data_IF_868665106826
#
_entry.id   IF_868665106826
#
_cell.length_a   1.000
_cell.length_b   1.000
_cell.length_c   1.000
_cell.angle_alpha   90.00
_cell.angle_beta   90.00
_cell.angle_gamma   90.00
#
_symmetry.space_group_name_H-M   'P 1'
#
loop_
_entity.id
_entity.type
_entity.pdbx_description
1 polymer ?
#
# COMPACT_ATOMS: atom_id res chain seq x y z
N UNK A 1 26.44 -37.22 6.40
CA UNK A 1 24.65 -37.24 6.48
C UNK A 1 23.61 -36.77 7.84
N UNK A 2 24.78 -36.49 8.30
CA UNK A 2 23.83 -35.92 9.66
C UNK A 2 23.35 -34.55 9.77
N UNK A 3 24.58 -34.15 8.96
CA UNK A 3 24.76 -32.24 8.82
C UNK A 3 24.27 -32.31 7.91
N UNK A 4 23.51 -32.42 6.94
CA UNK A 4 22.77 -32.40 5.31
C UNK A 4 21.44 -32.50 6.33
N UNK A 5 21.11 -33.37 7.19
CA UNK A 5 19.35 -33.31 7.60
C UNK A 5 19.24 -32.22 8.58
N UNK A 6 20.37 -31.99 9.42
CA UNK A 6 20.02 -30.31 9.99
C UNK A 6 20.03 -29.38 9.36
N UNK A 7 20.97 -29.19 8.06
CA UNK A 7 20.47 -27.91 7.24
C UNK A 7 19.08 -28.03 6.82
N UNK A 8 18.77 -28.81 6.21
CA UNK A 8 17.39 -28.81 5.86
C UNK A 8 16.40 -28.13 6.70
N UNK A 9 16.33 -29.46 8.07
CA UNK A 9 15.26 -28.70 9.01
C UNK A 9 15.71 -26.93 9.17
N UNK A 10 16.90 -26.74 9.50
CA UNK A 10 17.45 -25.45 9.86
C UNK A 10 16.59 -24.18 8.49
N UNK A 11 16.82 -24.80 6.99
CA UNK A 11 16.31 -23.71 6.06
C UNK A 11 14.76 -23.90 6.10
N UNK A 12 14.12 -25.24 6.33
CA UNK A 12 12.88 -25.37 6.81
C UNK A 12 11.90 -24.03 7.38
N UNK A 13 12.57 -24.29 8.69
CA UNK A 13 12.46 -23.28 9.92
C UNK A 13 12.35 -21.64 9.56
N UNK A 14 13.59 -21.29 8.73
CA UNK A 14 13.78 -20.02 8.19
C UNK A 14 12.77 -19.35 6.79
N UNK A 15 12.26 -20.72 6.37
CA UNK A 15 11.23 -20.54 5.46
C UNK A 15 9.96 -20.06 6.22
N UNK A 16 9.22 -20.75 7.23
CA UNK A 16 8.19 -20.69 7.85
C UNK A 16 8.09 -19.07 8.40
N UNK A 17 9.19 -18.60 9.02
CA UNK A 17 9.37 -17.28 10.04
C UNK A 17 9.06 -16.57 8.86
N UNK A 18 9.88 -16.65 7.73
CA UNK A 18 9.74 -15.44 6.19
C UNK A 18 7.92 -15.42 6.06
N UNK A 19 7.82 -16.77 6.02
CA UNK A 19 6.32 -16.58 5.54
C UNK A 19 5.40 -16.03 6.62
N UNK A 20 5.44 -15.66 7.98
CA UNK A 20 5.13 -14.96 9.05
C UNK A 20 5.52 -14.02 9.08
N UNK A 21 5.80 -13.14 8.36
CA UNK A 21 6.19 -11.80 8.54
C UNK A 21 5.84 -11.45 6.88
N UNK A 22 5.29 -12.11 6.15
CA UNK A 22 4.43 -11.45 5.07
C UNK A 22 2.83 -11.66 5.46
N UNK A 23 2.31 -11.79 6.24
CA UNK A 23 1.08 -12.05 6.44
C UNK A 23 0.45 -10.33 7.40
N UNK A 24 1.24 -9.45 7.48
CA UNK A 24 1.30 -8.43 7.98
C UNK A 24 0.58 -7.05 6.92
N UNK A 25 -0.68 -6.99 6.89
CA UNK A 25 -1.04 -5.58 6.17
C UNK A 25 -0.53 -3.94 6.93
N UNK A 26 -0.56 -2.84 6.41
CA UNK A 26 0.11 -1.76 6.51
C UNK A 26 -1.19 -1.09 7.47
N UNK A 27 -0.46 -0.14 8.93
CA UNK A 27 -1.65 0.41 9.26
C UNK A 27 -1.54 1.72 9.00
N UNK A 28 -2.77 2.66 8.70
CA UNK A 28 -2.44 4.14 8.03
C UNK A 28 -3.12 5.06 9.40
N UNK A 29 -2.11 6.33 9.50
CA UNK A 29 -2.35 7.16 10.57
C UNK A 29 -2.54 8.37 10.16
N UNK A 30 -3.77 8.99 10.01
CA UNK A 30 -4.11 10.66 9.76
C UNK A 30 -3.87 11.20 10.97
N UNK A 31 -3.21 12.61 11.23
CA UNK A 31 -3.21 13.41 12.65
C UNK A 31 -3.32 12.86 13.71
N UNK A 32 -2.21 12.00 14.08
CA UNK A 32 -1.70 10.62 14.75
C UNK A 32 -2.49 9.30 15.49
N UNK A 33 -3.61 9.56 15.04
CA UNK A 33 -5.35 8.09 14.88
C UNK A 33 -4.71 7.93 13.94
N UNK A 34 -5.21 6.28 14.07
CA UNK A 34 -5.33 5.10 13.32
C UNK A 34 -6.79 5.50 12.45
N UNK A 35 -6.79 5.69 10.98
CA UNK A 35 -7.85 6.07 10.50
C UNK A 35 -8.24 4.79 9.27
N UNK A 36 -7.51 3.78 9.25
CA UNK A 36 -7.41 2.51 8.45
C UNK A 36 -6.34 1.42 8.16
N UNK A 37 -6.84 0.50 7.37
CA UNK A 37 -5.47 -0.57 6.90
C UNK A 37 -5.94 -1.34 5.69
N UNK A 38 -4.79 -1.30 5.36
CA UNK A 38 -4.51 -2.55 4.07
C UNK A 38 -3.79 -3.62 4.12
N UNK A 39 -5.00 -4.11 4.51
CA UNK A 39 -4.84 -6.06 4.71
C UNK A 39 -3.61 -6.45 3.68
N UNK A 40 -3.24 -7.69 4.21
CA UNK A 40 -2.24 -8.65 3.39
C UNK A 40 -2.76 -8.68 2.37
N UNK A 41 -3.81 -9.19 2.30
CA UNK A 41 -5.14 -9.61 1.23
C UNK A 41 -5.10 -8.48 0.41
N UNK A 42 -4.96 -7.41 0.24
CA UNK A 42 -5.18 -6.21 -0.46
C UNK A 42 -6.78 -5.50 0.25
N UNK A 43 -7.47 -6.39 1.16
CA UNK A 43 -8.40 -5.44 1.21
C UNK A 43 -7.94 -4.46 2.09
N UNK A 44 -9.33 -3.14 1.71
CA UNK A 44 -9.03 -1.95 2.68
C UNK A 44 -10.16 -1.95 4.08
N UNK A 45 -9.73 -1.38 5.49
CA UNK A 45 -10.65 -1.37 5.97
C UNK A 45 -10.75 -0.06 6.02
N UNK A 46 -11.61 0.92 6.54
CA UNK A 46 -11.49 2.00 7.01
C UNK A 46 -12.61 1.75 8.58
N UNK A 47 -12.42 2.46 9.45
CA UNK A 47 -13.05 2.25 10.74
C UNK A 47 -13.79 1.01 10.59
N UNK A 48 -13.31 -0.21 11.12
CA UNK A 48 -12.92 -1.72 10.86
C UNK A 48 -13.88 -2.35 9.95
N UNK A 49 -15.02 -1.67 8.78
CA UNK A 49 -15.37 -2.28 7.70
C UNK A 49 -14.26 -2.46 6.67
N UNK A 50 -14.49 -3.34 5.74
CA UNK A 50 -13.86 -3.45 4.24
C UNK A 50 -14.76 -2.25 3.39
N UNK A 51 -13.98 -1.65 2.94
CA UNK A 51 -15.05 -0.52 2.25
C UNK A 51 -14.27 -0.43 0.57
N UNK A 52 -13.54 -1.51 0.36
CA UNK A 52 -12.82 -1.74 -0.96
C UNK A 52 -11.45 -3.10 -0.96
N UNK A 53 -10.65 -3.08 -2.26
CA UNK A 53 -10.06 -3.52 -2.13
C UNK A 53 -8.65 -3.47 -3.57
N UNK A 54 -7.44 -4.09 -3.13
CA UNK A 54 -6.30 -3.35 -4.21
C UNK A 54 -6.06 -5.08 -4.72
N UNK A 55 -6.45 -5.42 -5.95
CA UNK A 55 -6.31 -6.90 -6.19
C UNK A 55 -4.96 -6.64 -7.11
N UNK A 56 -4.08 -7.75 -7.10
CA UNK A 56 -3.31 -8.08 -7.40
C UNK A 56 -2.69 -7.76 -8.96
N UNK A 57 -3.56 -7.56 -9.48
CA UNK A 57 -3.36 -7.25 -11.15
C UNK A 57 -3.29 -5.66 -11.14
N UNK A 58 -3.43 -5.00 -9.98
CA UNK A 58 -3.44 -3.67 -10.06
C UNK A 58 -4.99 -2.66 -10.36
N UNK A 59 -5.96 -3.80 -10.33
CA UNK A 59 -7.34 -3.09 -10.21
C UNK A 59 -7.70 -2.46 -8.50
N UNK A 60 -8.14 -1.43 -8.32
CA UNK A 60 -8.73 -0.88 -7.48
C UNK A 60 -10.29 -1.32 -7.14
N UNK A 61 -10.71 -1.75 -5.86
CA UNK A 61 -12.19 -1.71 -5.91
C UNK A 61 -12.60 -1.07 -4.79
N UNK A 62 -13.66 -0.23 -5.03
CA UNK A 62 -14.20 0.80 -3.83
C UNK A 62 -15.81 -0.06 -3.75
N UNK A 63 -16.26 -0.70 -2.94
CA UNK A 63 -17.60 -0.86 -2.85
C UNK A 63 -17.89 -2.08 -3.73
N UNK A 64 -17.07 -3.23 -3.97
CA UNK A 64 -17.34 -4.34 -5.04
C UNK A 64 -17.05 -3.50 -6.21
N UNK A 65 -17.27 -2.37 -6.74
CA UNK A 65 -16.50 -2.17 -8.29
C UNK A 65 -15.56 -1.70 -8.71
N UNK A 66 -14.55 -2.23 -9.27
CA UNK A 66 -13.48 -1.68 -9.93
C UNK A 66 -13.66 -0.04 -10.65
N UNK A 67 -13.15 0.42 -9.63
CA UNK A 67 -12.63 2.18 -9.77
C UNK A 67 -11.64 2.45 -10.63
N UNK A 68 -10.53 1.92 -10.37
CA UNK A 68 -9.47 2.27 -11.07
C UNK A 68 -8.67 1.67 -10.49
N UNK A 69 -7.29 1.55 -11.31
CA UNK A 69 -6.19 1.06 -11.36
C UNK A 69 -4.20 1.47 -11.51
N UNK A 70 -4.05 0.34 -10.64
CA UNK A 70 -2.40 1.02 -10.42
C UNK A 70 -1.88 0.34 -11.34
N UNK A 71 -1.00 1.14 -12.30
CA UNK A 71 -0.63 0.25 -13.39
C UNK A 71 1.24 -0.06 -13.27
N UNK A 72 1.34 -0.73 -13.75
CA UNK A 72 2.70 -1.15 -13.51
C UNK A 72 4.10 0.06 -13.74
N UNK A 73 3.65 0.80 -14.37
CA UNK A 73 4.75 1.73 -14.67
C UNK A 73 4.38 3.45 -13.32
N UNK A 74 3.14 2.76 -12.29
CA UNK A 74 3.17 3.57 -11.20
C UNK A 74 1.70 4.67 -11.74
N UNK A 75 1.38 4.75 -13.04
CA UNK A 75 0.20 5.48 -13.23
C UNK A 75 -1.25 4.77 -12.36
N UNK A 76 -1.64 5.85 -12.31
CA UNK A 76 -2.97 5.96 -10.97
C UNK A 76 -4.50 6.18 -12.22
N UNK A 77 -5.16 5.01 -13.09
CA UNK A 77 -6.04 5.47 -13.36
C UNK A 77 -7.21 5.49 -12.76
N UNK A 78 -8.39 6.54 -13.44
CA UNK A 78 -9.85 6.19 -12.45
C UNK A 78 -10.94 6.30 -13.44
N UNK A 79 -11.70 5.22 -13.46
CA UNK A 79 -12.63 5.39 -14.95
C UNK A 79 -11.70 5.58 -16.08
N UNK A 80 -10.70 4.72 -16.71
CA UNK A 80 -10.12 4.59 -17.61
C UNK A 80 -9.04 6.12 -17.97
N UNK A 81 -9.44 7.14 -16.95
CA UNK A 81 -8.26 7.82 -17.08
C UNK A 81 -6.94 8.63 -16.13
N UNK A 82 -6.09 8.55 -16.44
CA UNK A 82 -4.87 8.53 -15.82
C UNK A 82 -5.35 9.95 -15.06
N UNK A 83 -4.99 10.01 -13.85
CA UNK A 83 -5.05 11.21 -12.85
C UNK A 83 -4.05 11.35 -11.68
N UNK A 84 -3.15 10.62 -12.26
CA UNK A 84 -1.80 10.74 -12.12
C UNK A 84 -0.73 9.94 -11.55
N UNK A 85 0.38 10.08 -10.89
CA UNK A 85 1.70 8.71 -11.18
C UNK A 85 2.33 8.64 -9.56
N UNK A 86 2.84 7.67 -9.65
CA UNK A 86 3.74 7.18 -7.72
C UNK A 86 5.36 7.15 -8.63
N UNK A 87 5.65 7.82 -8.65
CA UNK A 87 7.34 8.13 -9.17
C UNK A 87 8.00 6.95 -8.77
N UNK A 88 8.71 6.33 -9.32
CA UNK A 88 10.17 5.30 -8.75
C UNK A 88 10.55 5.99 -7.28
N UNK A 89 10.32 7.49 -7.51
CA UNK A 89 11.45 7.82 -6.13
C UNK A 89 10.17 8.17 -4.46
N UNK A 90 8.74 7.75 -5.14
CA UNK A 90 8.26 8.18 -4.47
C UNK A 90 7.52 9.23 -4.09
N UNK A 91 7.63 10.15 -5.09
CA UNK A 91 6.94 11.48 -5.35
C UNK A 91 5.52 10.82 -6.19
N UNK A 92 4.94 11.91 -5.77
CA UNK A 92 3.37 11.83 -6.25
C UNK A 92 2.83 12.56 -6.82
N UNK A 93 2.62 12.66 -8.16
CA UNK A 93 2.08 13.64 -9.04
C UNK A 93 0.24 13.15 -9.41
N UNK A 94 -0.22 14.70 -9.49
CA UNK A 94 -1.26 14.67 -9.74
C UNK A 94 -1.38 15.86 -11.12
N UNK A 95 -2.22 15.75 -12.35
CA UNK A 95 -2.05 16.59 -13.35
C UNK A 95 -0.60 17.05 -13.73
N UNK A 96 0.43 16.42 -13.64
CA UNK A 96 1.94 16.40 -13.85
C UNK A 96 2.72 17.22 -12.70
N UNK A 97 2.04 18.17 -11.72
CA UNK A 97 2.23 18.64 -10.87
C UNK A 97 2.80 17.49 -9.50
N UNK A 98 4.40 17.87 -9.26
CA UNK A 98 4.27 17.14 -7.25
C UNK A 98 3.42 17.91 -6.51
N UNK A 99 2.81 16.93 -5.63
CA UNK A 99 1.70 17.24 -4.56
C UNK A 99 2.54 16.66 -3.41
N UNK A 100 3.05 15.80 -3.63
CA UNK A 100 3.44 14.94 -2.17
C UNK A 100 4.56 14.32 -2.34
N UNK A 101 4.68 13.37 -1.55
CA UNK A 101 5.78 11.98 -1.04
C UNK A 101 5.48 11.09 0.07
N UNK A 102 5.41 10.13 -0.71
CA UNK A 102 5.36 8.81 0.80
C UNK A 102 6.85 8.86 0.73
N UNK A 103 7.39 8.96 2.36
CA UNK A 103 9.02 8.67 2.79
C UNK A 103 9.03 7.03 3.02
N UNK A 104 10.13 6.79 3.41
CA UNK A 104 10.67 5.61 3.38
C UNK A 104 10.37 4.91 4.61
N UNK A 105 10.45 5.91 5.48
CA UNK A 105 9.77 5.79 6.92
C UNK A 105 8.46 5.85 7.18
N UNK A 106 7.32 5.92 5.85
CA UNK A 106 6.05 5.44 6.29
C UNK A 106 5.27 6.96 6.36
N UNK A 107 5.74 8.00 6.42
CA UNK A 107 5.82 9.10 6.65
C UNK A 107 5.12 9.79 5.28
N UNK A 108 3.85 10.25 5.47
CA UNK A 108 2.73 11.26 4.19
C UNK A 108 2.80 12.16 4.31
N UNK A 109 3.44 13.15 3.43
CA UNK A 109 3.83 14.51 2.51
C UNK A 109 2.92 14.79 1.75
N UNK A 110 2.43 16.25 2.45
CA UNK A 110 1.20 16.50 1.42
C UNK A 110 1.62 18.25 1.21
N UNK A 111 2.28 18.93 0.03
CA UNK A 111 2.67 20.49 -0.03
C UNK A 111 3.86 20.53 1.08
N UNK A 112 5.02 19.36 1.89
CA UNK A 112 5.63 19.88 1.97
C UNK A 112 5.27 19.61 4.02
N UNK A 113 3.55 19.71 4.69
CA UNK A 113 3.59 18.73 4.88
C UNK A 113 3.62 17.35 5.72
N UNK A 114 3.81 17.43 6.79
CA UNK A 114 3.51 15.44 7.18
C UNK A 114 1.80 15.35 7.29
N UNK A 115 1.12 14.48 6.75
CA UNK A 115 -0.56 14.53 6.97
C UNK A 115 -0.85 13.38 7.06
N UNK A 116 0.23 12.05 7.35
CA UNK A 116 -0.58 10.84 8.04
C UNK A 116 0.89 9.84 7.98
N UNK A 117 0.78 8.75 8.22
CA UNK A 117 1.84 7.84 7.88
C UNK A 117 1.21 6.14 7.65
N UNK A 118 2.02 5.86 7.44
CA UNK A 118 1.65 4.02 7.16
C UNK A 118 3.30 3.23 7.31
N UNK A 119 2.55 2.47 8.69
CA UNK A 119 3.43 2.34 9.80
C UNK A 119 4.21 1.06 9.12
N UNK A 120 3.85 0.10 7.99
CA UNK A 120 4.40 -1.24 7.44
C UNK A 120 5.51 -0.69 6.41
N UNK A 121 4.37 0.26 5.35
CA UNK A 121 5.14 0.61 4.27
C UNK A 121 5.42 -1.01 3.27
N UNK A 122 4.40 -1.70 3.53
CA UNK A 122 4.34 -3.03 2.42
C UNK A 122 4.28 -2.61 0.96
N UNK A 123 3.21 -1.41 0.49
CA UNK A 123 3.43 -0.96 -0.98
C UNK A 123 2.99 0.46 -1.04
N UNK A 124 4.24 1.10 -1.48
CA UNK A 124 4.31 2.71 -1.58
C UNK A 124 2.86 2.63 -2.61
N UNK A 125 2.69 2.23 -3.59
CA UNK A 125 1.87 2.85 -4.41
C UNK A 125 -0.04 2.58 -3.94
N UNK A 126 0.47 1.56 -3.28
CA UNK A 126 -1.65 1.56 -2.34
C UNK A 126 -1.59 2.31 -1.34
N UNK A 127 -0.49 2.86 -0.59
CA UNK A 127 -0.63 3.78 0.21
C UNK A 127 -0.70 4.96 -0.35
N UNK A 128 -0.05 5.38 -1.15
CA UNK A 128 -0.03 6.68 -1.87
C UNK A 128 -1.47 6.26 -2.32
N UNK A 129 -2.13 5.72 -3.19
CA UNK A 129 -3.71 5.41 -3.35
C UNK A 129 -4.62 6.07 -2.51
N UNK A 130 -4.79 5.28 -1.05
CA UNK A 130 -5.36 5.48 0.23
C UNK A 130 -5.24 7.41 0.66
N UNK A 131 -4.11 8.20 0.17
CA UNK A 131 -4.32 9.47 0.74
C UNK A 131 -3.97 10.78 0.13
N UNK A 132 -3.84 10.35 -1.45
CA UNK A 132 -3.43 11.30 -2.42
C UNK A 132 -4.93 11.34 -3.66
N UNK A 133 -5.76 10.18 -3.86
CA UNK A 133 -6.25 10.12 -5.04
C UNK A 133 -7.78 9.77 -5.11
N UNK A 134 -8.04 9.98 -3.91
CA UNK A 134 -10.02 10.14 -3.87
C UNK A 134 -10.32 9.18 -3.99
N UNK A 135 -9.81 7.86 -3.55
CA UNK A 135 -10.71 6.39 -3.80
C UNK A 135 -11.33 6.31 -2.47
N UNK A 136 -10.46 6.44 -1.73
CA UNK A 136 -11.73 6.05 -0.30
C UNK A 136 -11.73 7.63 0.94
N UNK A 137 -12.11 7.63 1.66
CA UNK A 137 -12.06 9.04 2.67
C UNK A 137 -11.62 8.51 3.74
N UNK A 138 -10.54 8.87 3.66
CA UNK A 138 -9.47 8.57 4.71
C UNK A 138 -9.87 9.77 5.51
#
# INVERSE_FOLDING_TARGET
MRKAIFLRLAMALALLLTVNVNVMGDTLRKGGSIVGKIESNGDVRLNGSIVGRFESNGDIRVGGSIEGRIEKNGDIRKRGSIIGRVESNNDIRINGSIVGRVEKNGDIRYNGSIIGRAEQMTDVRRVAVMYFFGFFNL
#
